data_IF_032754144403
#
_entry.id   IF_032754144403
#
_cell.length_a   1.000
_cell.length_b   1.000
_cell.length_c   1.000
_cell.angle_alpha   90.00
_cell.angle_beta   90.00
_cell.angle_gamma   90.00
#
_symmetry.space_group_name_H-M   'P 1'
#
loop_
_entity.id
_entity.type
_entity.pdbx_description
1 polymer ?
2 polymer ?
3 polymer ?
4 non-polymer ?
5 water ?
#
loop_
_entity_poly.entity_id
_entity_poly.type
_entity_poly.pdbx_seq_one_letter_code
_entity_poly.pdbx_strand_id
1 'polyribonucleotide' 'CCCAUGCGAGAGUAGGGAC' ?
2 'polyribonucleotide' 'UGCCGAUGGUAGUGUGGGG' ?
#
# COMPACT_ATOMS: atom_id res chain seq x y z
N UNK C 1 -12.23 -1.89 -11.72
CA UNK C 1 -11.05 -2.46 -10.99
C UNK C 1 -10.14 -1.34 -10.49
N UNK C 2 -9.63 -1.48 -9.28
CA UNK C 2 -8.71 -0.49 -8.73
C UNK C 2 -7.32 -0.87 -9.18
N UNK C 3 -6.58 0.09 -9.72
CA UNK C 3 -5.22 -0.14 -10.16
C UNK C 3 -4.34 0.81 -9.35
N UNK C 4 -3.40 0.22 -8.61
CA UNK C 4 -2.50 0.98 -7.75
C UNK C 4 -1.07 0.84 -8.25
N UNK C 5 -0.38 1.96 -8.44
CA UNK C 5 0.99 1.89 -8.89
C UNK C 5 1.91 1.97 -7.69
N UNK C 6 2.90 1.09 -7.65
CA UNK C 6 3.82 1.08 -6.53
C UNK C 6 5.23 0.73 -6.98
N UNK C 7 6.18 0.93 -6.07
CA UNK C 7 7.58 0.61 -6.32
C UNK C 7 8.09 -0.18 -5.13
N UNK C 8 9.07 -1.05 -5.37
CA UNK C 8 9.66 -1.84 -4.31
C UNK C 8 10.50 -0.91 -3.45
N UNK C 9 10.43 -1.07 -2.13
CA UNK C 9 11.21 -0.21 -1.23
C UNK C 9 12.68 -0.56 -1.31
N UNK C 10 13.54 0.47 -1.27
CA UNK C 10 14.98 0.26 -1.31
C UNK C 10 15.52 0.18 0.11
N UNK C 11 14.73 0.68 1.06
CA UNK C 11 15.10 0.68 2.47
C UNK C 11 13.87 0.48 3.34
N UNK C 12 14.08 0.01 4.57
CA UNK C 12 12.99 -0.24 5.49
C UNK C 12 13.34 0.25 6.90
N UNK C 13 12.38 0.18 7.80
CA UNK C 13 12.62 0.62 9.16
C UNK C 13 11.98 1.95 9.48
N UNK C 14 12.05 2.36 10.75
CA UNK C 14 11.46 3.63 11.19
C UNK C 14 11.92 4.81 10.35
N UNK C 15 13.22 5.02 10.30
CA UNK C 15 13.76 6.13 9.54
C UNK C 15 13.26 6.23 8.11
N UNK C 16 13.38 5.13 7.37
CA UNK C 16 12.95 5.10 5.98
C UNK C 16 11.45 5.39 5.83
N UNK C 17 10.64 4.80 6.71
CA UNK C 17 9.20 5.00 6.67
C UNK C 17 8.83 6.46 6.91
N UNK C 18 9.49 7.10 7.88
CA UNK C 18 9.19 8.49 8.16
C UNK C 18 9.58 9.36 6.96
N UNK C 19 10.66 9.01 6.28
CA UNK C 19 11.09 9.77 5.10
C UNK C 19 10.00 9.74 4.04
N UNK C 20 9.45 8.54 3.77
CA UNK C 20 8.39 8.39 2.79
C UNK C 20 7.21 9.30 3.10
N UNK C 21 6.74 9.24 4.34
CA UNK C 21 5.59 10.03 4.75
C UNK C 21 5.83 11.54 4.69
N UNK C 22 7.08 11.97 4.91
CA UNK C 22 7.40 13.39 4.85
C UNK C 22 7.45 13.81 3.39
N UNK C 23 7.53 12.83 2.49
CA UNK C 23 7.59 13.10 1.06
C UNK C 23 6.28 12.79 0.32
N UNK C 24 5.17 12.81 1.05
CA UNK C 24 3.86 12.56 0.44
C UNK C 24 3.61 11.12 -0.04
N UNK C 25 4.28 10.16 0.58
CA UNK C 25 4.11 8.76 0.22
C UNK C 25 4.00 7.98 1.53
N UNK C 26 3.77 6.68 1.44
CA UNK C 26 3.71 5.87 2.65
C UNK C 26 4.03 4.42 2.31
N UNK C 27 4.51 3.65 3.31
CA UNK C 27 4.86 2.25 3.09
C UNK C 27 3.67 1.29 3.18
N UNK C 28 3.82 0.13 2.53
CA UNK C 28 2.81 -0.91 2.56
C UNK C 28 3.52 -2.25 2.38
N UNK C 29 2.80 -3.34 2.61
CA UNK C 29 3.40 -4.67 2.48
C UNK C 29 2.44 -5.61 1.78
N UNK C 30 2.99 -6.47 0.92
CA UNK C 30 2.19 -7.47 0.23
C UNK C 30 2.68 -8.81 0.74
N UNK C 31 1.78 -9.63 1.26
CA UNK C 31 2.15 -10.94 1.76
C UNK C 31 1.07 -11.98 1.45
N UNK C 32 1.38 -13.24 1.72
CA UNK C 32 0.43 -14.31 1.47
C UNK C 32 0.97 -15.23 0.38
N UNK C 33 0.57 -16.49 0.42
CA UNK C 33 1.02 -17.44 -0.59
C UNK C 33 2.45 -17.93 -0.41
N UNK C 34 3.03 -18.45 -1.48
CA UNK C 34 4.39 -18.97 -1.44
C UNK C 34 5.49 -17.95 -1.68
N UNK C 35 5.18 -16.89 -2.42
CA UNK C 35 6.17 -15.86 -2.69
C UNK C 35 6.49 -15.13 -1.40
N UNK C 36 7.70 -14.58 -1.31
CA UNK C 36 8.12 -13.84 -0.13
C UNK C 36 7.38 -12.52 -0.09
N UNK C 37 7.27 -11.92 1.11
CA UNK C 37 6.57 -10.63 1.25
C UNK C 37 7.28 -9.59 0.40
N UNK C 38 6.52 -8.63 -0.11
CA UNK C 38 7.07 -7.58 -0.93
C UNK C 38 6.77 -6.22 -0.31
N UNK C 39 7.82 -5.54 0.14
CA UNK C 39 7.68 -4.23 0.77
C UNK C 39 7.65 -3.16 -0.32
N UNK C 40 6.57 -2.37 -0.33
CA UNK C 40 6.37 -1.35 -1.35
C UNK C 40 6.06 0.04 -0.79
N UNK C 41 6.09 1.04 -1.67
CA UNK C 41 5.77 2.42 -1.28
C UNK C 41 4.71 2.93 -2.23
N UNK C 42 3.78 3.70 -1.68
CA UNK C 42 2.65 4.22 -2.44
C UNK C 42 2.51 5.73 -2.40
N UNK C 43 1.77 6.27 -3.36
CA UNK C 43 1.50 7.71 -3.42
C UNK C 43 0.36 7.91 -2.43
N UNK C 44 0.58 8.70 -1.39
CA UNK C 44 -0.46 8.91 -0.39
C UNK C 44 -1.81 9.37 -0.92
N UNK C 45 -1.85 10.58 -1.48
CA UNK C 45 -3.09 11.15 -1.97
C UNK C 45 -3.87 10.28 -2.95
N UNK C 46 -3.20 9.69 -3.92
CA UNK C 46 -3.91 8.85 -4.88
C UNK C 46 -4.62 7.68 -4.19
N UNK C 47 -3.89 6.93 -3.36
CA UNK C 47 -4.49 5.80 -2.67
C UNK C 47 -5.57 6.27 -1.68
N UNK C 48 -5.33 7.39 -1.01
CA UNK C 48 -6.31 7.90 -0.06
C UNK C 48 -7.65 8.17 -0.74
N UNK C 49 -7.61 8.74 -1.94
CA UNK C 49 -8.85 9.01 -2.68
C UNK C 49 -9.50 7.70 -3.07
N UNK C 50 -8.69 6.76 -3.52
CA UNK C 50 -9.18 5.45 -3.92
C UNK C 50 -9.89 4.74 -2.78
N UNK C 51 -9.24 4.67 -1.62
CA UNK C 51 -9.80 3.98 -0.46
C UNK C 51 -10.98 4.69 0.19
N UNK C 52 -11.35 5.85 -0.36
CA UNK C 52 -12.49 6.60 0.16
C UNK C 52 -13.76 5.85 -0.23
N UNK C 53 -13.67 5.04 -1.28
CA UNK C 53 -14.80 4.24 -1.75
C UNK C 53 -14.77 2.91 -1.01
N UNK C 54 -15.91 2.52 -0.45
CA UNK C 54 -16.01 1.28 0.32
C UNK C 54 -15.58 0.02 -0.42
N UNK C 55 -15.71 0.02 -1.75
CA UNK C 55 -15.31 -1.14 -2.54
C UNK C 55 -13.82 -1.40 -2.42
N UNK C 56 -13.05 -0.38 -2.06
CA UNK C 56 -11.61 -0.54 -1.95
C UNK C 56 -11.29 -1.66 -0.96
N UNK C 57 -12.15 -1.82 0.04
CA UNK C 57 -11.91 -2.85 1.05
C UNK C 57 -12.61 -4.19 0.85
N UNK C 58 -13.34 -4.34 -0.26
CA UNK C 58 -14.02 -5.60 -0.51
C UNK C 58 -13.55 -6.26 -1.80
N UNK C 59 -13.12 -5.44 -2.75
CA UNK C 59 -12.69 -5.95 -4.05
C UNK C 59 -11.25 -6.44 -4.10
N UNK C 60 -10.99 -7.23 -5.14
CA UNK C 60 -9.64 -7.70 -5.38
C UNK C 60 -9.06 -6.54 -6.19
N UNK C 61 -7.94 -6.00 -5.72
CA UNK C 61 -7.27 -4.87 -6.33
C UNK C 61 -6.05 -5.31 -7.14
N UNK C 62 -5.57 -4.43 -8.01
CA UNK C 62 -4.41 -4.73 -8.81
C UNK C 62 -3.30 -3.74 -8.48
N UNK C 63 -2.16 -4.25 -8.01
CA UNK C 63 -1.04 -3.38 -7.72
C UNK C 63 0.00 -3.59 -8.79
N UNK C 64 0.38 -2.50 -9.45
CA UNK C 64 1.36 -2.55 -10.50
C UNK C 64 2.70 -2.11 -9.93
N UNK C 65 3.59 -3.08 -9.73
CA UNK C 65 4.91 -2.82 -9.20
C UNK C 65 5.85 -3.49 -10.19
N UNK C 66 7.09 -3.04 -10.27
CA UNK C 66 8.01 -3.64 -11.23
C UNK C 66 7.34 -3.47 -12.60
N UNK C 67 6.95 -4.58 -13.22
CA UNK C 67 6.30 -4.52 -14.51
C UNK C 67 5.06 -5.39 -14.61
N UNK C 68 4.75 -6.13 -13.55
CA UNK C 68 3.58 -7.00 -13.55
C UNK C 68 2.53 -6.59 -12.51
N UNK C 69 1.35 -7.18 -12.64
CA UNK C 69 0.21 -6.93 -11.76
C UNK C 69 0.19 -8.06 -10.73
N UNK C 70 -0.22 -7.74 -9.50
CA UNK C 70 -0.21 -8.76 -8.46
C UNK C 70 -1.54 -9.34 -7.92
N UNK C 71 -2.62 -8.59 -7.92
CA UNK C 71 -3.92 -9.09 -7.42
C UNK C 71 -3.87 -9.33 -5.91
N UNK C 72 -4.52 -8.42 -5.18
CA UNK C 72 -4.53 -8.48 -3.74
C UNK C 72 -5.85 -7.95 -3.18
N UNK C 73 -5.98 -8.03 -1.87
CA UNK C 73 -7.15 -7.48 -1.17
C UNK C 73 -6.57 -6.71 0.01
N UNK C 74 -7.23 -5.62 0.39
CA UNK C 74 -6.78 -4.83 1.54
C UNK C 74 -7.02 -5.70 2.76
N UNK C 75 -5.98 -5.93 3.54
CA UNK C 75 -6.07 -6.77 4.74
C UNK C 75 -6.03 -5.98 6.03
N UNK C 76 -5.43 -4.80 5.98
CA UNK C 76 -5.35 -3.98 7.17
C UNK C 76 -4.87 -2.58 6.81
N UNK C 77 -5.25 -1.60 7.62
CA UNK C 77 -4.84 -0.24 7.37
C UNK C 77 -4.56 0.46 8.68
N UNK C 78 -3.46 1.21 8.70
CA UNK C 78 -3.08 1.99 9.88
C UNK C 78 -3.27 3.44 9.48
N UNK C 79 -4.10 4.16 10.23
CA UNK C 79 -4.36 5.56 9.94
C UNK C 79 -3.69 6.44 10.99
N UNK C 80 -3.34 7.67 10.60
CA UNK C 80 -2.68 8.57 11.53
C UNK C 80 -3.52 8.76 12.78
N UNK C 81 -2.87 8.80 13.95
CA UNK C 81 -3.56 8.96 15.23
C UNK C 81 -4.51 10.16 15.28
N UNK C 82 -4.08 11.29 14.71
CA UNK C 82 -4.91 12.50 14.72
C UNK C 82 -4.95 13.32 13.43
N UNK C 83 -4.54 12.71 12.32
CA UNK C 83 -4.56 13.40 11.04
C UNK C 83 -5.20 12.53 9.96
N UNK C 84 -5.90 13.16 9.01
CA UNK C 84 -6.58 12.44 7.92
C UNK C 84 -5.57 11.90 6.90
N UNK C 85 -4.74 10.96 7.34
CA UNK C 85 -3.74 10.38 6.45
C UNK C 85 -3.55 8.89 6.68
N UNK C 86 -3.07 8.20 5.65
CA UNK C 86 -2.80 6.77 5.73
C UNK C 86 -1.35 6.58 6.14
N UNK C 87 -1.13 5.75 7.16
CA UNK C 87 0.20 5.46 7.69
C UNK C 87 0.83 4.19 7.07
N UNK C 88 0.02 3.17 6.87
CA UNK C 88 0.52 1.90 6.34
C UNK C 88 -0.66 1.04 5.89
N UNK C 89 -0.41 0.12 4.96
CA UNK C 89 -1.46 -0.80 4.51
C UNK C 89 -0.89 -2.20 4.29
N UNK C 90 -1.65 -3.21 4.74
CA UNK C 90 -1.26 -4.61 4.52
C UNK C 90 -2.12 -5.07 3.34
N UNK C 91 -1.50 -5.73 2.36
CA UNK C 91 -2.24 -6.26 1.23
C UNK C 91 -1.98 -7.76 1.22
N UNK C 92 -3.04 -8.56 1.07
CA UNK C 92 -2.86 -10.00 1.04
C UNK C 92 -3.10 -10.49 -0.39
N UNK C 93 -2.19 -11.32 -0.90
CA UNK C 93 -2.33 -11.84 -2.25
C UNK C 93 -3.64 -12.59 -2.43
N UNK C 94 -4.27 -12.41 -3.59
CA UNK C 94 -5.53 -13.07 -3.87
C UNK C 94 -5.45 -13.91 -5.13
#
# INVERSE_FOLDING_TARGET
MFTINAEVRKEQGKGASRRLRAANKFPAIIYGGKEAPLAIELDHDKVMNMQAKAEFYSEVLTIVVDGKEIKVKAQDVQRHPYKPKLQHIDFVRA
#
